data_IF_490366211404
#
_entry.id   IF_490366211404
#
_cell.length_a   1.000
_cell.length_b   1.000
_cell.length_c   1.000
_cell.angle_alpha   90.00
_cell.angle_beta   90.00
_cell.angle_gamma   90.00
#
_symmetry.space_group_name_H-M   'P 1'
#
loop_
_entity.id
_entity.type
_entity.pdbx_description
1 polymer ?
#
# COMPACT_ATOMS: atom_id res chain seq x y z
N UNK A 1 -14.26 23.22 8.24
CA UNK A 1 -14.37 21.36 8.40
C UNK A 1 -13.04 20.49 8.36
N UNK A 2 -12.77 19.99 9.20
CA UNK A 2 -11.74 20.00 9.25
C UNK A 2 -11.19 18.39 8.76
N UNK A 3 -10.70 18.27 8.11
CA UNK A 3 -10.05 17.02 6.84
C UNK A 3 -9.22 16.87 7.66
N UNK A 4 -9.16 15.77 8.43
CA UNK A 4 -8.03 15.21 9.35
C UNK A 4 -7.03 14.14 8.84
N UNK A 5 -5.98 14.44 8.35
CA UNK A 5 -4.80 14.30 7.66
C UNK A 5 -4.91 12.77 8.39
N UNK A 6 -4.59 11.66 7.08
CA UNK A 6 -4.80 10.27 7.30
C UNK A 6 -3.14 10.15 8.37
N UNK A 7 -2.97 8.99 9.00
CA UNK A 7 -1.98 8.63 9.87
C UNK A 7 -1.52 7.88 8.64
N UNK A 8 -0.05 7.19 9.08
CA UNK A 8 0.60 6.20 8.22
C UNK A 8 -0.06 5.09 8.60
N UNK A 9 -0.86 4.42 9.59
CA UNK A 9 -1.33 3.45 10.03
C UNK A 9 -3.07 3.17 9.14
N UNK A 10 -3.07 4.62 9.16
CA UNK A 10 -4.95 4.73 8.39
C UNK A 10 -4.36 4.09 6.48
N UNK A 11 -3.38 4.68 5.74
CA UNK A 11 -2.69 4.71 4.75
C UNK A 11 -2.21 3.20 4.25
N UNK A 12 -1.57 2.86 5.40
CA UNK A 12 -1.05 1.01 4.98
C UNK A 12 -2.66 0.33 5.21
N UNK A 13 -3.22 0.49 5.91
CA UNK A 13 -4.47 0.07 5.90
C UNK A 13 -5.23 -0.05 4.83
N UNK A 14 -5.34 1.24 4.24
CA UNK A 14 -6.27 0.96 3.23
C UNK A 14 -5.74 0.83 2.17
N UNK A 15 -4.21 0.43 2.04
CA UNK A 15 -3.18 -0.24 0.89
C UNK A 15 -3.70 -1.79 1.08
N UNK A 16 -4.01 -2.28 1.91
CA UNK A 16 -4.22 -3.53 2.39
C UNK A 16 -5.52 -4.10 1.65
N UNK A 17 -6.21 -3.51 2.61
CA UNK A 17 -7.63 -3.39 1.97
C UNK A 17 -8.13 -3.24 0.58
N UNK A 18 -7.46 -2.59 -0.50
CA UNK A 18 -7.54 -2.55 -1.81
C UNK A 18 -7.16 -3.78 -2.23
N UNK A 19 -5.94 -4.44 -1.97
CA UNK A 19 -5.02 -5.44 -2.67
C UNK A 19 -5.49 -6.32 -2.00
N UNK A 20 -6.36 -6.78 -0.90
CA UNK A 20 -6.26 -7.85 -0.36
C UNK A 20 -7.71 -7.75 0.81
N UNK A 21 -9.27 -7.51 0.04
CA UNK A 21 -10.61 -7.12 0.28
C UNK A 21 -10.74 -8.51 1.56
N UNK A 22 -10.32 -9.54 0.93
CA UNK A 22 -10.93 -10.61 1.65
C UNK A 22 -9.96 -11.44 2.58
N UNK A 23 -8.93 -10.54 3.17
CA UNK A 23 -8.10 -10.68 4.52
C UNK A 23 -7.54 -11.98 4.49
N UNK A 24 -7.41 -12.34 3.34
CA UNK A 24 -6.60 -14.16 2.99
C UNK A 24 -5.16 -14.16 2.58
N UNK A 25 -4.14 -12.79 2.75
CA UNK A 25 -3.15 -13.13 2.63
C UNK A 25 -2.44 -12.62 4.14
N UNK A 26 -1.60 -13.32 4.89
CA UNK A 26 -0.96 -13.04 5.91
C UNK A 26 0.07 -12.21 5.60
N UNK A 27 1.12 -11.99 4.28
CA UNK A 27 2.02 -11.50 4.68
C UNK A 27 1.58 -9.55 4.55
N UNK A 28 0.42 -9.79 3.84
CA UNK A 28 -0.46 -8.57 3.66
C UNK A 28 -0.55 -8.18 5.31
N UNK A 29 -1.35 -8.94 6.11
CA UNK A 29 -1.55 -8.55 7.75
C UNK A 29 -0.61 -8.38 8.38
N UNK A 30 0.56 -9.46 8.42
CA UNK A 30 1.88 -9.14 8.77
C UNK A 30 2.47 -7.15 8.74
N UNK A 31 2.19 -6.88 7.21
CA UNK A 31 2.83 -5.69 7.16
C UNK A 31 1.59 -4.21 7.72
N UNK A 32 0.32 -4.73 7.29
CA UNK A 32 -0.53 -3.93 8.44
C UNK A 32 -0.01 -3.51 10.26
N UNK A 33 0.20 -4.62 10.69
CA UNK A 33 0.72 -5.22 12.19
C UNK A 33 1.71 -3.98 12.23
N UNK A 34 3.02 -4.11 11.37
CA UNK A 34 3.89 -2.93 11.62
C UNK A 34 3.39 -2.19 11.85
N UNK A 35 2.37 -1.09 11.13
CA UNK A 35 2.10 -0.06 11.22
C UNK A 35 0.96 0.32 12.61
N UNK A 36 0.51 -1.01 12.77
CA UNK A 36 -0.92 -0.56 13.30
C UNK A 36 -0.66 0.57 14.52
N UNK A 37 0.27 1.19 15.45
CA UNK A 37 0.35 1.89 16.15
C UNK A 37 1.11 2.98 15.67
N UNK A 38 0.95 3.20 14.52
CA UNK A 38 1.94 4.43 13.81
C UNK A 38 0.74 5.89 13.59
N UNK A 39 0.76 6.43 14.20
CA UNK A 39 -0.53 7.11 14.39
C UNK A 39 0.03 8.58 13.54
N UNK A 40 1.63 8.68 13.32
CA UNK A 40 2.26 9.94 12.88
C UNK A 40 1.04 10.40 11.38
N UNK A 41 0.79 11.54 11.12
CA UNK A 41 -0.06 12.06 9.69
C UNK A 41 1.19 11.58 8.85
N UNK A 42 0.79 11.23 7.85
CA UNK A 42 1.30 10.40 6.37
C UNK A 42 1.58 12.02 5.97
N UNK A 43 1.76 12.97 6.03
CA UNK A 43 2.17 14.38 5.42
C UNK A 43 3.40 14.46 6.28
N UNK A 44 3.41 14.48 7.72
CA UNK A 44 4.92 14.40 8.48
C UNK A 44 5.91 13.47 8.14
N UNK A 45 5.80 12.42 7.30
CA UNK A 45 6.46 11.51 7.11
C UNK A 45 7.25 11.52 5.59
N UNK A 46 8.75 12.29 5.96
CA UNK A 46 9.61 12.46 4.72
C UNK A 46 10.06 11.29 4.09
N UNK A 47 10.28 9.86 5.10
CA UNK A 47 11.13 8.56 4.34
C UNK A 47 10.19 8.09 3.96
N UNK A 48 8.80 7.83 3.49
CA UNK A 48 8.00 6.86 3.59
C UNK A 48 8.51 5.16 3.29
N UNK A 49 9.31 5.61 2.14
CA UNK A 49 9.84 4.17 1.41
C UNK A 49 11.07 3.86 2.05
N UNK A 50 11.85 4.36 2.92
CA UNK A 50 12.43 3.77 4.19
C UNK A 50 11.76 2.90 5.35
N UNK A 51 10.94 3.35 5.47
CA UNK A 51 10.04 2.72 6.48
C UNK A 51 9.24 1.74 6.16
N UNK A 52 8.87 1.47 4.91
CA UNK A 52 8.47 0.28 4.45
C UNK A 52 9.28 -0.63 3.80
N UNK A 53 10.54 -0.38 3.98
CA UNK A 53 11.66 -0.73 3.74
C UNK A 53 12.12 -1.57 4.91
N UNK A 54 11.87 -1.23 6.08
CA UNK A 54 12.07 -1.94 7.30
C UNK A 54 11.04 -2.72 7.87
N UNK A 55 9.54 -2.56 7.27
CA UNK A 55 8.79 -3.02 7.77
C UNK A 55 8.76 -4.41 6.67
N UNK A 56 9.05 -4.23 5.41
CA UNK A 56 9.37 -5.60 4.43
C UNK A 56 10.33 -6.56 5.14
N UNK A 57 11.14 -6.08 5.90
CA UNK A 57 11.93 -6.98 6.41
C UNK A 57 11.60 -7.49 7.49
N UNK A 58 11.05 -7.20 8.07
CA UNK A 58 10.05 -7.40 9.53
C UNK A 58 8.84 -8.60 9.02
N UNK A 59 8.47 -8.58 7.55
CA UNK A 59 7.10 -9.55 7.06
C UNK A 59 7.65 -10.57 7.00
N UNK A 60 7.19 -11.77 7.24
CA UNK A 60 7.40 -12.93 6.87
C UNK A 60 6.95 -13.02 5.46
N UNK A 61 7.49 -13.31 3.98
CA UNK A 61 6.89 -13.43 2.96
C UNK A 61 7.93 -14.32 2.14
N UNK A 62 7.29 -15.98 1.39
CA UNK A 62 8.55 -16.01 0.59
C UNK A 62 8.48 -15.53 -0.82
N UNK A 63 9.55 -15.36 -1.20
CA UNK A 63 9.95 -15.05 -3.03
C UNK A 63 9.03 -13.72 -2.88
N UNK A 64 8.56 -13.62 -4.54
CA UNK A 64 8.06 -12.71 -5.14
C UNK A 64 6.78 -12.52 -4.84
N UNK A 65 6.14 -11.78 -3.61
CA UNK A 65 4.50 -11.78 -3.43
C UNK A 65 4.02 -10.39 -4.20
N UNK A 66 3.29 -10.69 -5.49
CA UNK A 66 2.72 -9.52 -6.14
C UNK A 66 1.99 -8.69 -5.16
N UNK A 67 1.08 -9.30 -4.33
CA UNK A 67 0.46 -8.13 -3.47
C UNK A 67 0.89 -7.86 -2.45
N UNK A 68 2.19 -7.80 -1.70
CA UNK A 68 3.32 -7.12 -1.22
C UNK A 68 3.46 -6.41 -1.83
N UNK A 69 4.00 -6.48 -3.46
CA UNK A 69 4.55 -5.74 -3.80
C UNK A 69 3.61 -4.31 -4.48
N UNK A 70 2.52 -5.17 -5.16
CA UNK A 70 1.59 -3.36 -5.22
C UNK A 70 0.85 -2.93 -4.21
N UNK A 71 0.85 -3.50 -3.20
CA UNK A 71 0.47 -3.08 -1.70
C UNK A 71 1.16 -1.65 -1.07
N UNK A 72 2.59 -1.92 -1.31
CA UNK A 72 3.84 -1.11 -1.06
C UNK A 72 3.72 0.37 -2.18
N UNK A 73 3.65 0.05 -3.51
CA UNK A 73 3.33 1.14 -4.33
C UNK A 73 1.90 1.52 -3.75
N UNK A 74 1.06 1.17 -3.18
CA UNK A 74 -0.40 1.90 -3.02
C UNK A 74 -0.07 2.83 -1.95
N UNK A 75 0.84 2.11 -0.81
CA UNK A 75 1.19 2.92 0.13
C UNK A 75 1.84 4.15 -0.15
N UNK A 76 2.78 4.03 -0.91
CA UNK A 76 3.84 5.18 -1.60
C UNK A 76 2.69 6.17 -2.58
N UNK A 77 1.54 5.91 -3.41
CA UNK A 77 1.26 6.78 -4.32
C UNK A 77 0.04 7.61 -2.85
N UNK A 78 -0.73 6.70 -2.10
CA UNK A 78 -1.61 7.29 -1.33
C UNK A 78 -0.90 8.07 -0.26
N UNK A 79 0.32 7.81 -0.05
CA UNK A 79 1.67 9.56 1.03
C UNK A 79 1.29 10.14 0.08
N UNK A 80 1.58 10.86 -1.42
CA UNK A 80 1.50 11.48 -2.32
C UNK A 80 0.64 11.86 -2.54
N UNK A 81 -0.69 11.31 -2.23
CA UNK A 81 -1.99 11.83 -2.53
C UNK A 81 -2.71 11.52 -1.11
N UNK A 82 -2.46 12.13 0.04
CA UNK A 82 -3.31 11.95 1.00
C UNK A 82 -4.81 11.87 0.80
N UNK A 83 -5.35 12.93 -0.24
CA UNK A 83 -6.83 13.23 0.02
C UNK A 83 -7.55 12.00 -0.79
N UNK A 84 -6.82 11.01 -1.22
CA UNK A 84 -7.41 10.10 -2.31
C UNK A 84 -7.72 9.24 -0.85
N UNK A 85 -6.83 8.59 0.26
CA UNK A 85 -7.13 7.73 1.48
C UNK A 85 -8.63 7.54 1.29
N UNK A 86 -9.09 8.78 1.99
CA UNK A 86 -10.93 8.43 2.37
C UNK A 86 -11.89 8.95 1.07
N UNK A 87 -11.25 8.68 -0.10
CA UNK A 87 -12.41 9.65 -1.41
C UNK A 87 -12.98 8.67 -1.64
N UNK A 88 -13.34 6.66 -1.00
CA UNK A 88 -14.32 6.63 -1.98
C UNK A 88 -13.52 6.16 -3.35
N UNK A 89 -12.22 6.43 -3.73
CA UNK A 89 -12.20 6.15 -5.07
C UNK A 89 -12.23 4.28 -5.39
N UNK A 90 -12.20 4.09 -6.68
CA UNK A 90 -12.26 2.94 -7.06
C UNK A 90 -11.16 1.76 -6.73
N UNK A 91 -10.88 0.98 -5.90
CA UNK A 91 -9.75 0.12 -5.72
C UNK A 91 -9.16 -0.37 -6.73
N UNK A 92 -9.94 -0.29 -8.31
CA UNK A 92 -8.76 -0.87 -9.30
C UNK A 92 -8.24 0.48 -9.93
N UNK A 93 -8.76 1.58 -10.17
CA UNK A 93 -7.95 3.04 -10.27
C UNK A 93 -6.55 2.96 -9.55
N UNK A 94 -7.35 2.72 -7.73
CA UNK A 94 -5.88 3.32 -6.91
C UNK A 94 -5.07 2.57 -7.46
N UNK A 95 -4.99 0.76 -7.83
CA UNK A 95 -4.26 0.07 -7.98
C UNK A 95 -3.21 0.08 -9.36
N UNK A 96 -3.93 0.94 -10.13
CA UNK A 96 -3.74 1.05 -11.52
C UNK A 96 -2.66 2.17 -11.63
N UNK A 97 -3.22 3.54 -10.63
CA UNK A 97 -2.50 4.21 -10.68
C UNK A 97 -1.00 4.39 -10.31
N UNK A 98 -1.21 3.39 -8.78
CA UNK A 98 0.16 3.41 -8.15
C UNK A 98 1.14 2.63 -8.91
N UNK A 99 0.67 1.48 -9.60
CA UNK A 99 1.57 0.15 -10.81
C UNK A 99 2.37 1.32 -11.08
N UNK A 100 1.55 1.93 -12.10
CA UNK A 100 2.00 2.65 -13.28
C UNK A 100 2.54 3.91 -12.59
N UNK A 101 2.84 4.53 -11.50
CA UNK A 101 3.49 5.21 -10.69
C UNK A 101 5.13 5.00 -10.61
N UNK A 102 4.63 3.32 -9.94
CA UNK A 102 5.99 2.45 -9.28
C UNK A 102 6.90 2.33 -9.98
N UNK A 103 6.21 1.64 -11.34
CA UNK A 103 6.91 0.85 -12.46
C UNK A 103 7.07 2.21 -13.67
N UNK A 104 6.68 2.69 -14.20
CA UNK A 104 6.25 3.19 -15.09
C UNK A 104 5.93 2.70 -16.36
N UNK A 105 5.54 1.47 -16.30
CA UNK A 105 4.68 0.39 -17.59
C UNK A 105 5.53 -0.05 -17.79
N UNK A 106 6.79 -0.57 -16.52
CA UNK A 106 7.67 -1.75 -16.63
C UNK A 106 7.84 -2.96 -15.68
N UNK A 107 6.08 -3.01 -15.28
CA UNK A 107 5.53 -3.87 -14.59
C UNK A 107 6.18 -5.18 -14.32
N UNK A 108 6.46 -5.90 -13.27
CA UNK A 108 7.17 -7.38 -13.61
C UNK A 108 6.21 -8.22 -13.55
N UNK A 109 6.32 -8.80 -14.37
CA UNK A 109 5.51 -10.24 -14.93
C UNK A 109 4.70 -10.81 -13.66
N UNK A 110 5.38 -11.14 -12.32
CA UNK A 110 4.74 -11.76 -11.69
C UNK A 110 3.66 -10.86 -11.12
N UNK A 111 3.87 -9.30 -11.15
CA UNK A 111 2.55 -8.18 -11.15
C UNK A 111 1.57 -8.46 -11.77
N UNK A 112 1.54 -8.68 -12.92
CA UNK A 112 1.16 -8.09 -14.11
C UNK A 112 0.48 -9.47 -13.80
N UNK A 113 0.71 -10.76 -13.83
CA UNK A 113 -0.09 -11.77 -13.84
C UNK A 113 -1.46 -12.02 -12.67
N UNK A 114 -0.68 -11.71 -11.49
CA UNK A 114 -1.67 -10.84 -10.38
C UNK A 114 -3.00 -9.75 -10.85
N UNK A 115 -2.50 -8.91 -11.38
CA UNK A 115 -2.86 -8.25 -11.90
C UNK A 115 -4.56 -8.41 -12.97
N UNK A 116 -3.98 -9.44 -13.60
CA UNK A 116 -4.57 -10.19 -15.22
C UNK A 116 -5.96 -10.83 -13.91
N UNK A 117 -5.46 -11.72 -12.68
CA UNK A 117 -5.84 -12.38 -12.19
C UNK A 117 -7.54 -11.93 -11.33
N UNK A 118 -7.42 -10.48 -11.29
CA UNK A 118 -8.06 -10.02 -10.12
C UNK A 118 -9.98 -9.70 -10.94
#
# INVERSE_FOLDING_TARGET
MDRRTPSVSDVVRRAVEICDPDDVDQALGNLEEQFEDDDEPITAVENIDERLAIALEGTDYEGENPAVAVASAVVRYLADHPGEVDSGANAENTIRHSVEAQWHGDVPEFVENWLAGR
#
